data_IF_732925359492
#
_entry.id   IF_732925359492
#
_cell.length_a   1.000
_cell.length_b   1.000
_cell.length_c   1.000
_cell.angle_alpha   90.00
_cell.angle_beta   90.00
_cell.angle_gamma   90.00
#
_symmetry.space_group_name_H-M   'P 1'
#
loop_
_entity.id
_entity.type
_entity.pdbx_description
1 polymer ?
#
# COMPACT_ATOMS: atom_id res chain seq x y z
N UNK A 1 -1.15 -24.53 -14.59
CA UNK A 1 -0.32 -23.26 -15.99
C UNK A 1 -0.57 -22.08 -15.68
N UNK A 2 -1.19 -21.36 -14.66
CA UNK A 2 -1.25 -20.09 -13.93
C UNK A 2 -0.71 -19.81 -12.97
N UNK A 3 -0.25 -20.91 -11.87
CA UNK A 3 0.61 -20.74 -11.17
C UNK A 3 1.95 -20.60 -11.28
N UNK A 4 2.56 -21.26 -12.18
CA UNK A 4 3.41 -21.68 -12.27
C UNK A 4 4.38 -20.05 -13.26
N UNK A 5 3.77 -19.63 -13.75
CA UNK A 5 3.93 -18.34 -14.73
C UNK A 5 4.00 -16.96 -13.42
N UNK A 6 3.33 -17.35 -12.41
CA UNK A 6 2.91 -16.16 -11.63
C UNK A 6 4.07 -16.20 -10.37
N UNK A 7 5.02 -17.61 -10.01
CA UNK A 7 5.99 -17.22 -9.34
C UNK A 7 6.90 -17.10 -10.05
N UNK A 8 6.92 -17.54 -11.16
CA UNK A 8 8.69 -17.21 -12.43
C UNK A 8 8.07 -15.32 -12.47
N UNK A 9 7.27 -14.86 -12.53
CA UNK A 9 7.09 -13.56 -12.81
C UNK A 9 7.13 -12.83 -11.25
N UNK A 10 7.17 -12.78 -10.02
CA UNK A 10 7.45 -12.62 -8.65
C UNK A 10 8.79 -12.81 -8.23
N UNK A 11 9.18 -14.15 -9.01
CA UNK A 11 11.03 -14.11 -8.91
C UNK A 11 11.64 -13.18 -9.14
N UNK A 12 11.10 -13.18 -10.78
CA UNK A 12 11.75 -12.05 -11.96
C UNK A 12 11.33 -10.49 -11.35
N UNK A 13 10.26 -10.30 -10.52
CA UNK A 13 10.13 -9.07 -10.18
C UNK A 13 10.71 -8.87 -8.67
N UNK A 14 11.06 -9.51 -7.58
CA UNK A 14 11.94 -9.23 -6.33
C UNK A 14 13.46 -9.40 -7.43
N UNK A 15 13.98 -10.36 -8.13
CA UNK A 15 15.47 -9.78 -8.80
C UNK A 15 15.57 -8.40 -8.93
N UNK A 16 14.86 -8.28 -9.59
CA UNK A 16 14.77 -6.47 -10.47
C UNK A 16 14.82 -5.42 -9.23
N UNK A 17 13.80 -5.77 -8.23
CA UNK A 17 13.63 -4.85 -6.82
C UNK A 17 14.98 -4.31 -5.99
N UNK A 18 15.49 -6.27 -6.11
CA UNK A 18 16.56 -6.33 -5.24
C UNK A 18 18.12 -5.73 -5.88
N UNK A 19 18.28 -5.44 -7.46
CA UNK A 19 19.84 -4.56 -7.82
C UNK A 19 19.13 -3.35 -8.09
N UNK A 20 17.62 -2.86 -8.26
CA UNK A 20 16.90 -1.59 -7.89
C UNK A 20 18.04 -0.79 -6.68
N UNK A 21 17.45 -1.42 -5.78
CA UNK A 21 17.77 -1.26 -4.32
C UNK A 21 19.10 -0.99 -4.20
N UNK A 22 19.50 -2.43 -4.09
CA UNK A 22 21.07 -2.44 -3.71
C UNK A 22 21.87 -1.70 -5.15
N UNK A 23 21.97 -1.46 -6.38
CA UNK A 23 22.45 -0.08 -6.86
C UNK A 23 22.29 1.10 -6.36
N UNK A 24 20.79 1.43 -5.73
CA UNK A 24 21.07 2.56 -5.20
C UNK A 24 22.02 2.72 -3.95
N UNK A 25 21.62 2.23 -3.08
CA UNK A 25 22.56 1.81 -1.93
C UNK A 25 24.09 1.80 -2.34
N UNK A 26 25.04 1.28 -3.39
CA UNK A 26 25.65 1.48 -3.78
C UNK A 26 26.52 2.32 -4.40
N UNK A 27 25.71 3.38 -5.38
CA UNK A 27 25.76 4.10 -5.68
C UNK A 27 25.95 5.59 -4.53
N UNK A 28 24.89 5.47 -3.82
CA UNK A 28 25.12 6.48 -2.69
C UNK A 28 24.97 6.83 -0.99
N UNK A 29 25.01 5.36 -0.57
CA UNK A 29 25.54 4.42 0.58
C UNK A 29 24.30 3.95 1.57
N UNK A 30 24.32 3.68 2.66
CA UNK A 30 23.67 3.13 3.01
C UNK A 30 22.80 4.58 4.09
N UNK A 31 22.95 5.49 4.49
CA UNK A 31 22.26 6.49 4.90
C UNK A 31 21.21 6.93 3.71
N UNK A 32 21.50 6.91 2.31
CA UNK A 32 20.48 7.15 1.45
C UNK A 32 19.35 5.90 1.51
N UNK A 33 19.56 4.79 1.60
CA UNK A 33 19.11 3.77 1.47
C UNK A 33 17.68 3.47 2.62
N UNK A 34 18.59 3.90 4.38
CA UNK A 34 17.79 4.26 4.91
C UNK A 34 16.84 5.56 4.58
N UNK A 35 16.91 6.34 4.23
CA UNK A 35 15.38 7.50 3.48
C UNK A 35 15.14 6.80 2.81
N UNK A 36 15.53 5.70 2.01
CA UNK A 36 14.83 5.14 0.93
C UNK A 36 13.80 4.07 1.69
N UNK A 37 14.27 3.21 2.56
CA UNK A 37 13.26 2.28 3.14
C UNK A 37 11.73 3.35 4.04
N UNK A 38 12.00 4.55 4.32
CA UNK A 38 11.57 5.21 5.38
C UNK A 38 10.12 5.66 3.98
N UNK A 39 10.63 6.27 3.06
CA UNK A 39 9.68 7.10 1.81
C UNK A 39 9.63 5.77 1.39
N UNK A 40 9.48 4.82 1.83
CA UNK A 40 8.68 3.59 1.20
C UNK A 40 7.07 3.43 1.89
N UNK A 41 7.16 4.03 3.12
CA UNK A 41 6.15 3.84 4.42
C UNK A 41 5.09 4.73 3.65
N UNK A 42 4.84 6.26 3.32
CA UNK A 42 3.50 6.77 2.49
C UNK A 42 3.71 6.06 0.97
N UNK A 43 2.59 6.21 0.49
CA UNK A 43 2.14 5.75 -0.90
C UNK A 43 2.37 6.78 -1.77
N UNK A 44 1.95 7.84 -1.98
CA UNK A 44 2.75 9.21 -2.12
C UNK A 44 3.21 9.78 -1.52
N UNK A 45 4.88 10.41 -2.27
CA UNK A 45 5.77 11.35 -2.24
C UNK A 45 5.11 12.47 -2.51
N UNK A 46 5.71 13.39 -1.64
CA UNK A 46 5.87 14.90 -2.19
C UNK A 46 7.29 15.32 -1.91
N UNK A 47 8.20 15.83 -2.13
CA UNK A 47 9.15 16.55 -1.76
C UNK A 47 8.85 17.45 -0.24
N UNK A 48 8.05 18.32 -0.22
CA UNK A 48 7.83 18.51 1.29
C UNK A 48 7.55 17.35 2.16
N UNK A 49 7.04 16.53 2.03
CA UNK A 49 6.44 14.88 3.01
C UNK A 49 8.04 14.19 3.15
N UNK A 50 8.77 14.18 2.13
CA UNK A 50 10.07 13.50 2.12
C UNK A 50 11.48 14.02 2.91
N UNK A 51 11.43 15.48 3.00
CA UNK A 51 12.36 16.56 3.80
C UNK A 51 11.93 16.43 5.06
N UNK A 52 10.71 16.28 5.29
CA UNK A 52 9.75 16.16 6.80
C UNK A 52 9.97 14.55 7.59
N UNK A 53 10.00 13.61 6.47
CA UNK A 53 10.48 12.12 6.90
C UNK A 53 12.14 12.32 6.76
N UNK A 54 12.71 12.58 6.19
CA UNK A 54 14.54 12.98 6.41
C UNK A 54 14.57 13.43 7.75
N UNK A 55 13.99 14.59 8.24
CA UNK A 55 14.23 15.47 8.96
C UNK A 55 14.29 14.99 10.20
N UNK A 56 13.15 13.89 10.73
CA UNK A 56 12.58 12.95 11.52
C UNK A 56 13.61 12.07 12.16
N UNK A 57 13.59 11.28 11.07
CA UNK A 57 13.49 9.42 11.02
C UNK A 57 15.46 9.37 10.15
N UNK A 58 16.14 10.09 9.48
CA UNK A 58 17.08 9.96 8.87
C UNK A 58 18.20 11.48 8.63
N UNK A 59 18.34 11.93 10.02
CA UNK A 59 19.24 13.47 9.74
C UNK A 59 20.05 13.14 9.46
N UNK A 60 20.85 11.48 9.35
CA UNK A 60 22.25 11.27 8.87
C UNK A 60 22.60 11.13 7.61
N UNK A 61 21.40 11.34 7.01
CA UNK A 61 21.66 11.53 5.39
C UNK A 61 21.83 12.65 5.28
N UNK A 62 23.06 12.85 3.77
CA UNK A 62 22.82 14.23 3.48
C UNK A 62 21.13 15.16 2.64
N UNK A 63 20.71 15.89 3.17
CA UNK A 63 20.11 16.66 2.74
C UNK A 63 19.40 16.23 1.16
N UNK A 64 20.44 16.73 0.34
CA UNK A 64 20.40 16.05 -0.90
C UNK A 64 19.45 14.63 -1.01
N UNK A 65 20.28 13.31 -0.32
CA UNK A 65 19.82 12.80 -0.35
C UNK A 65 18.06 12.05 -0.68
N UNK A 66 16.96 13.32 -0.16
CA UNK A 66 15.61 13.62 -0.60
C UNK A 66 15.19 13.63 -2.52
N UNK A 67 16.41 14.52 -3.21
CA UNK A 67 16.68 14.51 -4.53
C UNK A 67 16.91 13.58 -4.94
N UNK A 68 17.79 12.33 -4.65
CA UNK A 68 18.48 11.03 -5.25
C UNK A 68 17.48 10.30 -5.01
N UNK A 69 16.42 10.15 -3.86
CA UNK A 69 15.12 9.37 -3.41
C UNK A 69 14.35 9.35 -4.74
N UNK A 70 13.66 10.83 -4.65
CA UNK A 70 12.56 11.06 -5.73
C UNK A 70 12.88 11.51 -6.96
N UNK A 71 14.06 10.94 -7.60
CA UNK A 71 14.99 10.76 -8.66
C UNK A 71 15.23 9.93 -9.56
N UNK A 72 15.52 8.91 -8.30
CA UNK A 72 15.93 7.35 -8.35
C UNK A 72 15.12 6.89 -9.58
N UNK A 73 15.34 5.54 -10.06
CA UNK A 73 14.72 4.55 -10.42
C UNK A 73 13.65 3.77 -9.30
N UNK A 74 13.51 4.25 -8.32
CA UNK A 74 13.24 3.69 -7.34
C UNK A 74 11.74 4.43 -7.49
N UNK A 75 11.57 5.60 -8.03
CA UNK A 75 10.40 6.57 -7.72
C UNK A 75 9.90 6.56 -9.49
N UNK A 76 8.90 6.91 -9.85
CA UNK A 76 8.03 7.28 -10.80
C UNK A 76 7.40 8.60 -10.17
N UNK A 77 6.97 9.50 -11.22
CA UNK A 77 6.41 10.78 -11.01
C UNK A 77 4.79 10.59 -11.25
N UNK A 78 3.81 10.63 -10.78
CA UNK A 78 2.61 9.94 -11.28
C UNK A 78 1.76 11.50 -11.18
N UNK A 79 2.19 12.84 -10.74
CA UNK A 79 1.54 14.16 -10.84
C UNK A 79 2.77 15.05 -10.29
N UNK A 80 1.92 16.61 -10.85
CA UNK A 80 2.83 17.44 -10.13
C UNK A 80 3.58 17.42 -8.85
N UNK A 81 4.77 17.25 -8.58
CA UNK A 81 5.68 16.89 -6.86
C UNK A 81 4.92 15.78 -6.48
N UNK A 82 4.44 15.00 -7.43
CA UNK A 82 3.71 13.54 -6.60
C UNK A 82 4.64 12.55 -6.89
N UNK A 83 5.09 11.72 -6.13
CA UNK A 83 5.95 10.41 -6.63
C UNK A 83 5.32 9.00 -5.77
N UNK A 84 5.46 7.93 -6.91
CA UNK A 84 5.28 6.78 -5.97
C UNK A 84 6.53 5.81 -6.38
N UNK A 85 6.83 5.19 -5.55
CA UNK A 85 7.59 3.71 -5.58
C UNK A 85 6.88 2.61 -6.53
N UNK A 86 7.61 2.05 -7.15
CA UNK A 86 7.45 0.54 -7.67
C UNK A 86 6.62 -0.15 -6.75
N UNK A 87 5.84 -0.45 -6.79
CA UNK A 87 5.37 -1.87 -5.85
C UNK A 87 6.11 -2.70 -4.81
N UNK A 88 6.86 -3.37 -6.33
CA UNK A 88 7.61 -4.70 -5.71
C UNK A 88 8.90 -4.12 -4.89
N UNK A 89 9.43 -2.53 -5.58
CA UNK A 89 10.54 -2.03 -4.36
C UNK A 89 9.97 -1.42 -3.18
N UNK A 90 9.12 -0.60 -3.04
CA UNK A 90 8.47 -0.23 -1.91
C UNK A 90 8.17 -1.26 -0.93
N UNK A 91 7.63 -2.66 -1.39
CA UNK A 91 7.52 -3.65 -0.90
C UNK A 91 8.77 -4.29 0.30
N UNK A 92 9.74 -4.53 -1.36
CA UNK A 92 11.27 -4.82 -0.42
C UNK A 92 11.60 -4.39 0.58
N UNK A 93 11.56 -2.75 0.49
CA UNK A 93 12.41 -1.46 1.27
C UNK A 93 11.56 -1.47 2.65
N UNK A 94 10.21 -1.44 3.02
CA UNK A 94 9.15 -1.67 3.54
C UNK A 94 9.71 -3.29 4.51
N UNK A 95 10.10 -4.38 4.16
CA UNK A 95 10.50 -5.37 4.76
C UNK A 95 11.77 -5.09 5.11
N UNK A 96 12.72 -4.71 4.71
CA UNK A 96 13.86 -3.99 5.20
C UNK A 96 13.72 -3.24 5.99
N UNK A 97 12.98 -1.89 6.24
CA UNK A 97 12.51 -1.30 7.38
C UNK A 97 12.03 -1.91 8.45
N UNK A 98 11.60 -3.35 8.15
CA UNK A 98 11.26 -3.63 9.77
C UNK A 98 12.29 -4.67 10.14
N UNK A 99 12.63 -5.32 9.31
CA UNK A 99 13.75 -5.52 9.65
C UNK A 99 15.11 -5.44 10.74
N UNK A 100 15.28 -3.59 10.36
CA UNK A 100 16.55 -2.97 10.60
C UNK A 100 15.57 -2.12 11.64
N UNK A 101 14.64 -1.90 11.92
CA UNK A 101 13.73 -0.97 12.71
C UNK A 101 13.02 -1.39 13.62
N UNK A 102 12.68 -2.62 13.28
CA UNK A 102 11.15 -3.42 14.15
C UNK A 102 10.05 -2.72 13.74
N UNK A 103 9.28 -3.06 14.65
CA UNK A 103 7.76 -2.43 14.45
C UNK A 103 7.50 -1.14 14.89
N UNK A 104 8.33 -0.81 15.73
CA UNK A 104 8.01 0.82 17.08
C UNK A 104 8.31 1.91 15.26
N UNK A 105 9.24 1.34 14.92
CA UNK A 105 9.57 2.38 13.76
C UNK A 105 8.08 2.87 12.74
N UNK A 106 7.47 1.34 12.40
CA UNK A 106 6.24 1.56 11.36
C UNK A 106 5.03 2.52 12.37
N UNK A 107 4.83 2.12 13.52
CA UNK A 107 4.15 3.23 14.99
C UNK A 107 4.30 4.62 14.57
N UNK A 108 5.89 4.58 14.38
CA UNK A 108 6.10 6.49 14.78
C UNK A 108 5.74 6.84 13.34
N UNK A 109 6.11 6.21 11.78
CA UNK A 109 5.58 6.97 10.66
C UNK A 109 4.41 6.33 10.52
N UNK A 110 3.64 5.76 11.18
CA UNK A 110 2.19 5.40 10.90
C UNK A 110 1.58 7.13 11.87
N UNK A 111 1.85 7.74 13.29
CA UNK A 111 1.58 8.54 13.95
C UNK A 111 2.07 9.88 13.00
N UNK A 112 3.03 9.82 12.31
CA UNK A 112 3.60 10.98 11.85
C UNK A 112 2.81 11.09 10.39
N UNK A 113 2.66 10.59 9.81
CA UNK A 113 1.90 10.08 8.19
C UNK A 113 0.56 10.94 8.61
N UNK A 114 -0.42 10.36 9.32
CA UNK A 114 -1.67 10.84 10.47
C UNK A 114 -1.31 12.10 10.33
N UNK A 115 -0.89 12.62 11.01
CA UNK A 115 -0.70 13.98 11.50
C UNK A 115 -0.46 14.99 10.72
N UNK A 116 1.08 14.22 9.11
CA UNK A 116 1.11 14.78 8.30
C UNK A 116 -0.10 15.36 7.42
N UNK A 117 -0.81 14.11 7.26
CA UNK A 117 -2.24 14.31 6.30
C UNK A 117 -3.09 15.75 7.00
N UNK A 118 -3.33 14.86 8.25
CA UNK A 118 -4.36 15.99 9.14
C UNK A 118 -3.98 17.69 8.90
N UNK A 119 -2.43 17.84 8.86
CA UNK A 119 -2.12 19.62 8.81
C UNK A 119 -2.30 19.90 7.61
N UNK A 120 -1.50 18.99 6.35
CA UNK A 120 -1.14 19.37 4.73
C UNK A 120 -2.08 19.14 3.96
N UNK A 121 -3.12 17.81 4.03
CA UNK A 121 -4.18 17.73 3.14
C UNK A 121 -5.52 18.74 3.81
N UNK A 122 -5.91 19.29 2.69
CA UNK A 122 -7.33 20.10 3.28
C UNK A 122 -8.28 19.16 2.69
N UNK A 123 -9.85 19.60 3.32
CA UNK A 123 -10.72 18.84 2.87
C UNK A 123 -11.37 19.15 1.38
N UNK A 124 -10.61 19.19 0.74
CA UNK A 124 -10.56 19.67 -0.91
C UNK A 124 -10.94 18.55 -1.91
N UNK A 125 -11.66 18.41 -2.63
CA UNK A 125 -12.09 17.07 -3.51
C UNK A 125 -11.04 16.53 -4.68
N UNK A 126 -9.97 17.24 -4.77
CA UNK A 126 -8.67 16.99 -5.32
C UNK A 126 -7.59 16.27 -4.56
N UNK A 127 -7.60 16.40 -3.59
CA UNK A 127 -6.74 15.81 -2.55
C UNK A 127 -7.35 15.18 -1.20
N UNK A 128 -8.71 15.01 -1.35
CA UNK A 128 -9.54 13.62 -0.81
C UNK A 128 -8.95 12.61 -0.72
N UNK A 129 -8.66 12.08 -2.10
CA UNK A 129 -8.34 10.35 -1.80
C UNK A 129 -7.20 10.17 -1.94
N UNK A 130 -6.45 10.96 -2.20
CA UNK A 130 -4.79 10.60 -1.42
C UNK A 130 -5.04 10.48 0.15
N UNK A 131 -5.28 11.84 0.84
CA UNK A 131 -5.54 11.83 2.52
C UNK A 131 -6.26 10.22 2.68
N UNK A 132 -7.10 9.82 1.97
CA UNK A 132 -7.56 8.49 2.69
C UNK A 132 -6.62 7.13 2.34
N UNK A 133 -6.41 7.51 1.56
CA UNK A 133 -5.02 6.34 1.24
C UNK A 133 -4.19 6.47 1.84
N UNK A 134 -3.39 7.49 1.90
CA UNK A 134 -2.64 7.85 2.81
C UNK A 134 -2.64 7.58 4.38
N UNK A 135 -3.60 7.71 4.79
CA UNK A 135 -4.73 7.17 6.37
C UNK A 135 -4.83 6.02 6.51
N UNK A 136 -5.35 4.85 5.40
CA UNK A 136 -5.11 3.62 5.41
C UNK A 136 -3.97 2.89 5.38
N UNK A 137 -2.93 3.66 4.82
CA UNK A 137 -1.88 3.33 4.43
C UNK A 137 -1.02 3.18 5.74
N UNK A 138 -0.80 4.25 6.46
CA UNK A 138 -0.72 4.35 8.09
C UNK A 138 -1.15 3.23 8.79
N UNK A 139 -2.64 3.00 9.13
CA UNK A 139 -3.19 2.21 9.50
C UNK A 139 -3.19 0.72 9.40
N UNK A 140 -2.29 0.24 8.04
CA UNK A 140 -2.48 -1.02 7.69
C UNK A 140 -1.14 -1.73 8.55
N UNK A 141 -0.34 -0.64 8.58
CA UNK A 141 1.27 -1.04 9.22
C UNK A 141 0.79 -1.10 10.92
N UNK A 142 0.08 0.01 10.88
CA UNK A 142 -0.05 -0.17 12.65
C UNK A 142 -1.08 -0.68 13.64
N UNK A 143 -2.50 -0.74 12.81
CA UNK A 143 -3.51 -1.44 13.35
C UNK A 143 -4.63 -1.82 12.09
N UNK A 144 -4.17 -3.11 11.57
CA UNK A 144 -4.41 -3.89 10.17
C UNK A 144 -5.70 -4.14 10.33
N UNK A 145 -6.53 -4.78 11.63
CA UNK A 145 -7.80 -4.79 11.97
C UNK A 145 -8.61 -4.01 12.04
N UNK A 146 -8.63 -2.89 12.08
CA UNK A 146 -9.00 -1.58 11.49
C UNK A 146 -9.73 -1.28 10.69
N UNK A 147 -8.11 -0.54 9.94
CA UNK A 147 -8.45 -1.06 8.42
C UNK A 147 -8.71 -1.81 7.36
N UNK A 148 -8.99 -2.96 7.64
CA UNK A 148 -9.67 -4.30 7.23
C UNK A 148 -10.86 -4.35 7.26
N UNK A 149 -11.67 -4.03 8.37
CA UNK A 149 -12.95 -3.35 8.09
C UNK A 149 -13.10 -2.49 7.88
N UNK A 150 -12.57 -1.31 7.78
CA UNK A 150 -13.27 -0.04 7.30
C UNK A 150 -13.05 -0.27 5.85
N UNK A 151 -12.13 -0.51 5.11
CA UNK A 151 -11.74 -1.36 3.75
C UNK A 151 -12.97 -2.06 3.42
N UNK A 152 -13.19 -2.96 4.07
CA UNK A 152 -14.28 -4.03 3.64
C UNK A 152 -15.94 -3.28 3.42
N UNK A 153 -15.99 -2.20 4.84
CA UNK A 153 -17.20 -1.87 4.71
C UNK A 153 -17.28 -0.77 3.92
N UNK A 154 -16.23 0.22 3.47
CA UNK A 154 -15.80 1.31 2.06
C UNK A 154 -16.22 0.66 0.91
N UNK A 155 -15.66 -0.88 0.35
CA UNK A 155 -16.09 -1.28 -0.81
C UNK A 155 -17.60 -2.36 -0.74
N UNK A 156 -18.17 -2.48 0.43
CA UNK A 156 -19.34 -3.03 0.24
C UNK A 156 -20.58 -1.98 0.10
N UNK A 157 -20.25 -0.57 0.76
CA UNK A 157 -20.74 0.48 0.64
C UNK A 157 -20.93 1.22 -0.89
N UNK A 158 -19.88 1.41 -1.39
CA UNK A 158 -19.33 1.70 -2.77
C UNK A 158 -20.47 0.09 -4.20
N UNK A 159 -20.17 -0.09 -3.78
CA UNK A 159 -20.94 -1.72 -4.13
C UNK A 159 -22.57 -1.67 -4.52
N UNK A 160 -23.24 -0.95 -2.93
CA UNK A 160 -24.21 -1.29 -3.11
C UNK A 160 -24.73 0.72 -3.69
N UNK A 161 -23.91 1.68 -4.07
CA UNK A 161 -24.36 2.52 -4.87
C UNK A 161 -24.00 2.69 -5.98
N UNK A 162 -23.21 1.51 -6.61
CA UNK A 162 -23.15 1.39 -8.04
C UNK A 162 -21.95 2.22 -8.40
N UNK A 163 -21.24 2.65 -7.58
CA UNK A 163 -19.91 3.52 -8.02
C UNK A 163 -19.04 2.65 -8.39
N UNK A 164 -18.75 2.09 -9.15
CA UNK A 164 -17.66 0.71 -9.87
C UNK A 164 -16.53 1.81 -9.64
N UNK A 165 -16.84 3.37 -10.30
CA UNK A 165 -15.26 3.78 -10.26
C UNK A 165 -14.40 3.85 -8.86
N UNK A 166 -14.86 3.90 -7.97
CA UNK A 166 -14.58 3.76 -6.10
C UNK A 166 -14.31 2.52 -6.14
N UNK A 167 -15.09 1.39 -6.16
CA UNK A 167 -14.62 -0.03 -6.02
C UNK A 167 -13.66 -0.33 -6.65
N UNK A 168 -13.53 0.11 -7.83
CA UNK A 168 -12.01 -0.37 -8.68
C UNK A 168 -10.98 0.58 -8.60
N UNK A 169 -10.89 1.09 -7.63
CA UNK A 169 -9.86 2.58 -6.62
C UNK A 169 -9.39 2.08 -5.04
N UNK A 170 -10.39 1.30 -4.41
CA UNK A 170 -10.27 0.61 -2.68
C UNK A 170 -9.88 -0.79 -3.32
N UNK A 171 -10.16 -1.35 -4.22
CA UNK A 171 -9.80 -2.56 -4.67
C UNK A 171 -8.62 -2.84 -5.09
N UNK A 172 -8.03 -2.10 -5.86
CA UNK A 172 -6.33 -1.46 -6.30
C UNK A 172 -5.47 -0.59 -4.87
N UNK A 173 -5.78 -0.18 -3.78
CA UNK A 173 -5.52 0.35 -2.96
C UNK A 173 -5.49 -1.06 -1.52
N UNK A 174 -6.68 -2.10 -1.86
CA UNK A 174 -6.41 -3.38 -0.64
C UNK A 174 -5.09 -4.13 -1.63
N UNK A 175 -5.22 -4.33 -2.66
CA UNK A 175 -4.04 -4.66 -3.50
C UNK A 175 -2.41 -4.53 -3.11
N UNK A 176 -2.29 -2.96 -2.89
CA UNK A 176 -1.46 -1.70 -2.65
C UNK A 176 -0.70 -2.49 -1.37
N UNK A 177 -1.77 -2.29 -0.37
CA UNK A 177 -1.61 -2.70 1.03
C UNK A 177 -1.97 -4.46 1.12
N UNK A 178 -1.44 -5.27 0.21
CA UNK A 178 -1.60 -6.73 0.85
C UNK A 178 -0.42 -7.03 1.43
N UNK A 179 0.41 -6.60 1.84
CA UNK A 179 1.64 -7.21 2.66
C UNK A 179 1.51 -7.37 4.17
N UNK A 180 1.33 -5.88 4.93
CA UNK A 180 0.94 -5.95 5.93
C UNK A 180 -0.56 -6.67 6.56
N UNK A 181 -1.97 -6.61 5.11
CA UNK A 181 -3.15 -7.32 5.31
C UNK A 181 -2.77 -9.22 5.51
N UNK A 182 -1.88 -9.21 4.67
CA UNK A 182 -1.32 -10.26 4.75
C UNK A 182 -0.61 -11.20 5.97
N UNK A 183 -0.10 -10.36 6.46
CA UNK A 183 0.92 -10.74 7.41
C UNK A 183 0.41 -10.85 9.35
N UNK A 184 -0.96 -9.81 9.25
CA UNK A 184 -1.67 -10.00 9.88
C UNK A 184 -3.18 -10.64 9.98
N UNK A 185 -3.49 -11.24 8.65
CA UNK A 185 -4.22 -12.55 8.60
C UNK A 185 -5.38 -12.15 8.07
N UNK A 186 -5.38 -11.50 7.14
CA UNK A 186 -6.93 -10.58 6.20
C UNK A 186 -6.72 -11.25 5.21
N UNK A 187 -6.38 -12.27 4.60
CA UNK A 187 -6.27 -12.97 3.55
C UNK A 187 -7.60 -12.98 2.78
N UNK A 188 -9.04 -13.10 4.09
CA UNK A 188 -10.13 -13.00 3.42
C UNK A 188 -10.29 -11.60 2.64
N UNK A 189 -10.08 -10.27 3.53
CA UNK A 189 -10.25 -9.14 2.51
C UNK A 189 -10.12 -9.39 1.37
N UNK A 190 -8.65 -9.47 0.89
CA UNK A 190 -7.95 -9.46 0.02
C UNK A 190 -8.75 -10.57 -1.32
N UNK A 191 -9.36 -11.48 -0.92
CA UNK A 191 -10.41 -12.44 -1.48
C UNK A 191 -11.66 -11.68 -1.96
N UNK A 192 -12.08 -10.70 -0.96
CA UNK A 192 -12.90 -10.50 -1.01
C UNK A 192 -12.97 -9.00 -2.21
N UNK A 193 -11.79 -8.19 -1.79
CA UNK A 193 -11.89 -7.11 -2.85
C UNK A 193 -11.40 -7.29 -4.24
N UNK A 194 -11.09 -9.01 -4.47
CA UNK A 194 -10.72 -9.32 -5.96
C UNK A 194 -11.91 -10.00 -6.66
N UNK A 195 -12.60 -10.59 -5.65
CA UNK A 195 -14.25 -10.60 -6.16
C UNK A 195 -15.37 -9.61 -6.43
N UNK A 196 -15.02 -8.55 -5.57
CA UNK A 196 -15.77 -7.33 -5.61
C UNK A 196 -15.18 -6.77 -6.93
N UNK A 197 -13.97 -6.28 -7.44
CA UNK A 197 -13.38 -5.66 -8.33
C UNK A 197 -13.60 -6.83 -9.78
N UNK A 198 -14.05 -8.00 -9.57
CA UNK A 198 -14.17 -9.01 -10.72
C UNK A 198 -15.73 -8.95 -11.38
N UNK A 199 -17.01 -8.42 -10.05
CA UNK A 199 -18.25 -7.95 -10.18
C UNK A 199 -18.43 -6.35 -11.15
N UNK A 200 -17.68 -6.02 -10.56
CA UNK A 200 -17.01 -4.63 -11.11
C UNK A 200 -16.63 -4.50 -12.60
N UNK A 201 -15.86 -5.25 -12.78
CA UNK A 201 -15.84 -5.36 -14.09
C UNK A 201 -16.60 -6.78 -14.94
N UNK A 202 -17.67 -6.59 -14.72
CA UNK A 202 -18.61 -7.70 -15.18
C UNK A 202 -18.10 -8.96 -15.47
N UNK A 203 -16.85 -9.73 -14.65
CA UNK A 203 -16.47 -11.09 -14.83
C UNK A 203 -17.17 -11.94 -13.87
N UNK A 204 -18.55 -12.17 -13.92
CA UNK A 204 -19.29 -13.19 -12.80
C UNK A 204 -18.77 -13.95 -12.69
N UNK A 205 -17.94 -15.02 -13.62
CA UNK A 205 -17.51 -16.12 -13.59
C UNK A 205 -16.38 -15.86 -12.26
N UNK A 206 -15.55 -15.70 -12.66
CA UNK A 206 -14.25 -15.18 -11.62
C UNK A 206 -14.59 -14.50 -10.55
N UNK A 207 -15.80 -13.93 -10.26
CA UNK A 207 -16.85 -13.14 -9.05
C UNK A 207 -17.15 -14.37 -8.54
N UNK A 208 -17.82 -15.17 -8.82
CA UNK A 208 -18.36 -16.78 -8.09
C UNK A 208 -17.35 -17.08 -7.50
N UNK A 209 -16.69 -17.33 -8.57
CA UNK A 209 -14.92 -18.44 -7.70
C UNK A 209 -14.37 -18.01 -6.37
N UNK A 210 -14.17 -16.65 -6.53
CA UNK A 210 -13.72 -16.06 -5.46
C UNK A 210 -14.56 -15.93 -4.48
N UNK A 211 -15.96 -15.65 -4.16
CA UNK A 211 -16.50 -15.24 -3.11
C UNK A 211 -16.82 -16.65 -2.77
N UNK A 212 -17.02 -17.74 -3.22
CA UNK A 212 -17.06 -18.71 -2.85
C UNK A 212 -15.56 -19.56 -2.10
N UNK A 213 -14.29 -18.89 -2.68
CA UNK A 213 -13.24 -19.39 -1.91
C UNK A 213 -13.27 -18.39 -0.78
N UNK A 214 -13.97 -17.24 -0.37
CA UNK A 214 -14.01 -16.55 0.44
C UNK A 214 -14.84 -17.47 1.63
N UNK A 215 -15.95 -18.21 1.21
CA UNK A 215 -16.81 -18.72 2.22
C UNK A 215 -16.05 -20.09 2.71
N UNK A 216 -15.55 -20.31 2.31
CA UNK A 216 -14.49 -21.70 2.52
C UNK A 216 -13.11 -21.30 3.66
N UNK A 217 -12.56 -20.02 3.47
CA UNK A 217 -12.15 -19.56 4.36
C UNK A 217 -12.43 -19.43 5.58
N UNK A 218 -11.44 -19.36 6.98
CA UNK A 218 -12.24 -19.34 8.33
C UNK A 218 -11.89 -17.74 8.36
N UNK A 219 -12.81 -17.44 8.72
CA UNK A 219 -13.56 -15.95 8.87
C UNK A 219 -13.09 -15.06 10.03
N UNK A 220 -12.63 -16.02 11.28
CA UNK A 220 -12.93 -15.92 12.50
C UNK A 220 -12.30 -14.38 12.80
N UNK A 221 -11.80 -13.41 12.14
CA UNK A 221 -11.07 -12.51 12.07
C UNK A 221 -11.72 -10.90 10.76
N UNK A 222 -12.57 -11.71 10.05
CA UNK A 222 -13.02 -10.74 9.29
C UNK A 222 -14.34 -10.96 8.71
N UNK A 223 -15.63 -9.93 8.62
CA UNK A 223 -17.13 -10.55 8.41
C UNK A 223 -17.02 -9.95 7.13
N UNK A 224 -17.51 -10.44 6.21
CA UNK A 224 -18.12 -10.28 4.58
C UNK A 224 -19.47 -9.17 5.24
N UNK A 225 -19.49 -8.18 4.64
CA UNK A 225 -20.44 -6.82 4.74
C UNK A 225 -21.88 -7.70 4.18
N UNK A 226 -23.07 -7.18 4.74
CA UNK A 226 -24.39 -7.76 4.00
C UNK A 226 -24.64 -7.05 3.00
N UNK A 227 -25.28 -8.01 1.84
CA UNK A 227 -25.84 -7.39 0.82
C UNK A 227 -24.91 -8.25 -0.61
N UNK A 228 -24.19 -8.10 -0.66
CA UNK A 228 -22.89 -8.86 -1.70
C UNK A 228 -23.25 -10.08 -2.21
N UNK A 229 -23.82 -11.23 -0.96
CA UNK A 229 -23.95 -12.79 -1.35
C UNK A 229 -25.44 -12.80 -1.63
N UNK A 230 -25.90 -12.16 -1.63
CA UNK A 230 -27.12 -11.76 -2.38
C UNK A 230 -27.78 -11.36 -3.55
N UNK A 231 -26.62 -10.82 -4.48
CA UNK A 231 -27.12 -10.41 -5.83
C UNK A 231 -26.30 -11.43 -6.80
#
# INVERSE_FOLDING_TARGET
MADVTTDINQTRAMRISQRRVEGFAQQFGEAHRNLARHAAFPLVLTPDLLYQIWANFVPEAPWTAVAHVLLSRLCRQVGYEMYEMDISDRNLLLRELKEKFGQERFDELGEFLLDYVAQRLTDDADTRDLREAQEWTALAYTKPAEVARELAQALSERMQQEDIGEVLRLASLVETLAEPLLGAGFEPLLVYSRGVDSLARSDQVLATFKLKKLLALNTSNFSIPKGILDA
#
